data_IF_790562218889
#
_entry.id   IF_790562218889
#
_cell.length_a   1.000
_cell.length_b   1.000
_cell.length_c   1.000
_cell.angle_alpha   90.00
_cell.angle_beta   90.00
_cell.angle_gamma   90.00
#
_symmetry.space_group_name_H-M   'P 1'
#
loop_
_entity.id
_entity.type
_entity.pdbx_description
1 polymer ?
#
# COMPACT_ATOMS: atom_id res chain seq x y z
N UNK A 1 1.44 5.29 2.90
CA UNK A 1 3.08 5.76 4.49
C UNK A 1 3.82 4.39 4.06
N UNK A 2 4.82 5.21 4.54
CA UNK A 2 6.49 4.29 4.35
C UNK A 2 6.21 3.24 5.16
N UNK A 3 6.67 2.07 4.96
CA UNK A 3 6.97 0.91 5.69
C UNK A 3 5.66 -0.09 5.57
N UNK A 4 4.87 0.31 5.06
CA UNK A 4 3.44 -0.38 4.49
C UNK A 4 3.59 -1.01 3.44
N UNK A 5 2.89 -2.19 2.92
CA UNK A 5 3.21 -3.22 2.13
C UNK A 5 2.65 -2.37 1.16
N UNK A 6 2.12 -0.98 0.96
CA UNK A 6 0.99 -0.35 -0.09
C UNK A 6 2.35 0.92 -0.91
N UNK A 7 2.94 0.93 0.24
CA UNK A 7 4.39 1.94 -0.16
C UNK A 7 4.79 0.95 -1.09
N UNK A 8 5.45 0.03 -0.43
CA UNK A 8 6.54 -1.22 -1.42
C UNK A 8 6.47 -1.57 -2.71
N UNK A 9 4.54 -1.06 -3.00
CA UNK A 9 4.12 -2.19 -4.14
C UNK A 9 3.89 -0.76 -4.88
N UNK A 10 3.86 0.23 -4.93
CA UNK A 10 4.09 1.61 -5.42
C UNK A 10 5.00 1.76 -6.33
N UNK A 11 6.34 1.53 -5.29
CA UNK A 11 7.73 1.58 -5.17
C UNK A 11 8.40 0.86 -6.05
N UNK A 12 7.91 -0.41 -6.04
CA UNK A 12 8.33 -1.29 -7.29
C UNK A 12 7.54 -1.98 -8.42
N UNK A 13 6.43 -1.07 -8.57
CA UNK A 13 5.29 -0.65 -9.54
C UNK A 13 6.45 0.63 -10.60
N UNK A 14 7.19 1.66 -9.98
CA UNK A 14 7.88 2.58 -10.57
C UNK A 14 9.20 2.02 -11.22
N UNK A 15 9.48 1.35 -10.42
CA UNK A 15 10.97 0.93 -10.03
C UNK A 15 11.50 -0.54 -11.72
N UNK A 16 10.27 -1.14 -11.91
CA UNK A 16 9.74 -2.15 -12.64
C UNK A 16 9.64 -1.31 -14.04
N UNK A 17 8.82 -0.15 -14.22
CA UNK A 17 8.46 0.88 -15.42
C UNK A 17 10.12 1.50 -15.50
N UNK A 18 10.76 1.98 -14.51
CA UNK A 18 12.09 2.61 -15.41
C UNK A 18 12.85 1.71 -15.87
N UNK A 19 13.26 0.37 -14.90
CA UNK A 19 13.91 -0.85 -15.76
C UNK A 19 13.81 -1.14 -17.31
N UNK A 20 12.35 -1.37 -17.69
CA UNK A 20 12.03 -1.34 -18.82
C UNK A 20 11.78 -0.39 -19.95
N UNK A 21 11.72 0.62 -19.86
CA UNK A 21 11.73 1.92 -20.45
C UNK A 21 12.66 2.84 -20.98
N UNK A 22 13.75 2.36 -20.39
CA UNK A 22 14.99 3.06 -20.84
C UNK A 22 15.29 3.45 -21.87
N UNK A 23 14.61 3.65 -23.00
CA UNK A 23 15.16 3.97 -24.37
C UNK A 23 13.86 4.81 -25.13
N UNK A 24 12.44 5.42 -23.87
CA UNK A 24 11.45 5.63 -25.05
C UNK A 24 10.97 6.95 -24.98
N UNK A 25 10.51 7.92 -25.62
CA UNK A 25 9.73 8.65 -25.10
C UNK A 25 8.80 8.85 -24.36
N UNK A 26 8.03 7.40 -24.58
CA UNK A 26 7.06 6.80 -23.53
C UNK A 26 6.99 6.69 -22.39
N UNK A 27 8.26 6.79 -21.83
CA UNK A 27 8.99 6.46 -20.20
C UNK A 27 8.08 7.83 -19.41
N UNK A 28 8.21 8.59 -19.84
CA UNK A 28 7.64 9.79 -18.97
C UNK A 28 6.19 9.67 -18.85
N UNK A 29 5.33 9.46 -20.16
CA UNK A 29 4.07 9.02 -19.81
C UNK A 29 3.72 7.81 -19.04
N UNK A 30 4.15 6.79 -18.81
CA UNK A 30 4.52 5.79 -18.35
C UNK A 30 4.61 5.59 -17.07
N UNK A 31 5.24 6.32 -16.79
CA UNK A 31 5.42 6.62 -15.20
C UNK A 31 4.67 7.75 -14.85
N UNK A 32 4.02 8.86 -15.66
CA UNK A 32 3.39 9.66 -14.53
C UNK A 32 1.90 9.24 -14.82
N UNK A 33 1.18 8.11 -14.76
CA UNK A 33 0.02 7.41 -14.89
C UNK A 33 0.41 7.19 -13.03
N UNK A 34 1.08 5.96 -12.77
CA UNK A 34 1.19 5.55 -11.29
C UNK A 34 1.48 7.16 -10.62
N UNK A 35 2.37 7.67 -10.97
CA UNK A 35 3.00 9.04 -10.00
C UNK A 35 1.13 9.61 -9.35
N UNK A 36 0.48 9.92 -10.46
CA UNK A 36 -1.22 10.97 -10.67
C UNK A 36 -1.52 9.53 -9.95
N UNK A 37 -1.76 8.43 -9.34
CA UNK A 37 -2.72 8.07 -8.97
C UNK A 37 -1.78 7.31 -7.45
N UNK A 38 -0.17 7.66 -6.92
CA UNK A 38 -0.42 8.10 -5.84
C UNK A 38 -0.65 9.38 -5.11
N UNK A 39 -0.53 10.50 -5.77
CA UNK A 39 -1.01 11.56 -5.41
C UNK A 39 -2.44 11.49 -5.30
N UNK A 40 -3.59 11.00 -5.71
CA UNK A 40 -4.79 10.72 -5.89
C UNK A 40 -4.97 10.03 -4.66
N UNK A 41 -4.75 8.90 -4.66
CA UNK A 41 -4.64 7.87 -3.37
C UNK A 41 -4.23 8.85 -2.18
N UNK A 42 -3.21 9.58 -1.80
CA UNK A 42 -2.85 10.52 -0.63
C UNK A 42 -3.94 11.38 -0.14
N UNK A 43 -4.25 12.36 -0.98
CA UNK A 43 -5.33 12.83 -1.06
C UNK A 43 -6.38 12.41 -0.47
N UNK A 44 -6.90 11.25 -1.24
CA UNK A 44 -8.20 10.58 -0.82
C UNK A 44 -7.83 9.83 0.58
N UNK A 45 -7.00 9.45 1.04
CA UNK A 45 -6.72 8.77 2.52
C UNK A 45 -6.48 10.12 3.32
N UNK A 46 -5.85 11.00 3.32
CA UNK A 46 -5.54 12.24 3.93
C UNK A 46 -7.19 12.60 4.19
N UNK A 47 -8.27 12.80 3.49
CA UNK A 47 -9.55 13.26 3.82
C UNK A 47 -9.69 12.28 4.55
N UNK A 48 -10.02 11.07 4.28
CA UNK A 48 -10.53 10.10 4.96
C UNK A 48 -10.10 10.12 6.60
N UNK A 49 -8.79 9.97 7.21
CA UNK A 49 -8.37 9.84 8.11
C UNK A 49 -8.69 11.26 8.85
N UNK A 50 -8.34 12.69 8.09
CA UNK A 50 -9.26 14.12 8.79
C UNK A 50 -10.83 13.67 8.83
N UNK A 51 -11.59 13.16 8.39
CA UNK A 51 -13.15 13.15 8.30
C UNK A 51 -13.21 12.22 9.56
N UNK A 52 -12.77 11.06 9.94
CA UNK A 52 -12.84 10.15 10.72
C UNK A 52 -11.84 10.34 12.20
N UNK A 53 -10.73 10.98 12.20
CA UNK A 53 -10.20 10.95 13.30
C UNK A 53 -9.65 11.91 13.62
N UNK A 54 -10.37 13.77 12.85
CA UNK A 54 -10.01 14.65 13.09
C UNK A 54 -11.48 15.39 13.49
N UNK A 55 -12.55 15.23 12.97
CA UNK A 55 -13.50 16.00 13.32
C UNK A 55 -14.15 15.53 14.19
N UNK A 56 -14.09 16.68 15.25
CA UNK A 56 -15.04 16.82 16.44
C UNK A 56 -16.20 16.94 16.22
N UNK A 57 -17.01 15.81 16.63
CA UNK A 57 -18.44 15.91 17.08
C UNK A 57 -18.94 15.83 18.25
N UNK A 58 -19.31 17.32 18.16
CA UNK A 58 -20.40 17.62 19.94
C UNK A 58 -21.47 16.63 20.23
N UNK A 59 -21.82 16.18 18.88
CA UNK A 59 -23.16 15.51 19.32
C UNK A 59 -22.89 13.98 19.62
N UNK A 60 -21.48 13.80 19.13
CA UNK A 60 -21.57 11.53 19.40
C UNK A 60 -21.81 11.64 20.92
N UNK A 61 -22.79 11.25 20.59
CA UNK A 61 -23.29 10.60 22.43
C UNK A 61 -22.91 8.88 21.98
N UNK A 62 -21.92 8.67 23.56
CA UNK A 62 -21.22 7.50 23.41
C UNK A 62 -20.93 6.62 22.49
N UNK A 63 -19.86 6.83 21.62
CA UNK A 63 -19.40 5.72 20.70
C UNK A 63 -19.19 4.61 22.10
N UNK A 64 -19.44 3.28 21.58
CA UNK A 64 -18.81 2.37 21.82
C UNK A 64 -17.73 1.96 21.68
N UNK A 65 -16.40 1.63 22.89
CA UNK A 65 -15.19 1.02 22.43
C UNK A 65 -14.96 -0.16 21.60
N UNK A 66 -14.07 -0.24 21.16
CA UNK A 66 -13.88 -1.44 20.51
C UNK A 66 -13.93 -2.70 21.54
N UNK A 67 -14.34 -3.61 20.85
CA UNK A 67 -14.30 -4.94 21.31
C UNK A 67 -13.32 -5.30 21.93
N UNK A 68 -12.34 -6.37 22.81
CA UNK A 68 -11.44 -6.99 22.35
C UNK A 68 -11.01 -8.01 21.51
N UNK A 69 -12.23 -8.18 20.70
CA UNK A 69 -12.05 -9.02 19.57
C UNK A 69 -11.93 -8.42 18.48
N UNK A 70 -12.29 -6.59 18.48
CA UNK A 70 -12.26 -6.13 17.18
C UNK A 70 -10.81 -5.32 16.92
N UNK A 71 -10.17 -4.89 18.29
CA UNK A 71 -8.62 -4.59 18.76
C UNK A 71 -7.68 -6.05 18.24
N UNK A 72 -8.19 -7.14 18.92
CA UNK A 72 -6.79 -8.23 18.11
C UNK A 72 -7.41 -8.41 16.92
N UNK A 73 -8.65 -8.54 16.06
CA UNK A 73 -8.26 -8.22 14.82
C UNK A 73 -7.47 -7.54 13.58
N UNK A 74 -7.59 -6.19 14.21
CA UNK A 74 -6.73 -4.94 14.08
C UNK A 74 -5.48 -5.06 14.25
N UNK A 75 -5.10 -5.67 15.16
CA UNK A 75 -3.90 -5.37 15.62
C UNK A 75 -3.11 -6.53 14.88
N UNK A 76 -3.21 -7.41 14.16
CA UNK A 76 -3.06 -8.74 13.48
C UNK A 76 -3.16 -7.95 11.94
N UNK A 77 -3.79 -7.44 11.57
CA UNK A 77 -3.76 -6.85 10.02
C UNK A 77 -2.77 -6.09 10.19
N UNK A 78 -3.02 -4.94 11.14
CA UNK A 78 -1.63 -4.05 10.93
C UNK A 78 0.11 -5.01 11.85
N UNK A 79 -0.50 -5.91 12.42
CA UNK A 79 1.49 -6.62 12.10
C UNK A 79 1.43 -7.34 10.94
N UNK A 80 0.61 -7.90 10.01
CA UNK A 80 0.89 -8.27 8.55
C UNK A 80 1.43 -7.47 7.43
N UNK A 81 0.68 -6.07 7.59
CA UNK A 81 0.84 -5.14 6.53
C UNK A 81 2.10 -4.71 7.27
N UNK A 82 2.77 -4.12 7.86
CA UNK A 82 3.89 -4.17 8.43
C UNK A 82 5.04 -4.75 8.10
N UNK A 83 4.32 -6.23 8.65
CA UNK A 83 6.16 -6.97 8.27
C UNK A 83 6.00 -6.88 6.82
N UNK A 84 4.73 -7.30 6.08
CA UNK A 84 5.02 -6.86 4.46
C UNK A 84 5.95 -5.75 3.98
N UNK A 85 5.49 -4.78 4.47
CA UNK A 85 6.20 -3.78 4.39
C UNK A 85 7.81 -3.29 4.58
N UNK A 86 8.01 -4.10 5.60
CA UNK A 86 9.35 -3.80 6.00
C UNK A 86 10.51 -4.84 5.20
N UNK A 87 9.70 -6.26 5.02
CA UNK A 87 10.06 -7.24 4.42
C UNK A 87 9.60 -7.95 2.63
N UNK A 88 9.71 -7.18 2.18
CA UNK A 88 9.33 -7.38 1.03
C UNK A 88 10.41 -7.98 0.22
N UNK A 89 11.21 -8.49 0.41
CA UNK A 89 12.06 -9.64 -0.02
C UNK A 89 10.73 -11.00 0.31
N UNK A 90 10.55 -11.16 1.45
CA UNK A 90 9.53 -12.33 1.09
C UNK A 90 8.73 -12.70 0.36
N UNK A 91 7.87 -11.67 -0.04
CA UNK A 91 7.05 -11.82 -1.40
C UNK A 91 7.63 -11.88 -1.95
N UNK A 92 8.66 -11.12 -2.85
CA UNK A 92 9.98 -11.38 -3.77
C UNK A 92 9.93 -12.48 -4.17
N UNK A 93 10.62 -13.07 -3.13
CA UNK A 93 11.06 -14.43 -3.21
C UNK A 93 10.05 -15.66 -3.56
N UNK A 94 8.59 -15.32 -3.04
CA UNK A 94 7.22 -16.11 -3.09
C UNK A 94 7.15 -15.96 -4.70
N UNK A 95 6.89 -15.24 -5.01
CA UNK A 95 6.69 -14.66 -5.97
C UNK A 95 7.40 -15.28 -7.25
N UNK A 96 8.90 -15.05 -6.77
CA UNK A 96 9.61 -15.53 -7.89
C UNK A 96 9.94 -17.15 -8.14
N UNK A 97 9.87 -17.46 -7.00
CA UNK A 97 9.82 -19.09 -7.17
C UNK A 97 8.47 -19.85 -7.46
N UNK A 98 7.61 -19.19 -7.49
CA UNK A 98 6.31 -19.50 -8.42
C UNK A 98 6.09 -19.21 -9.53
N UNK A 99 6.99 -18.34 -9.74
CA UNK A 99 7.50 -17.68 -11.28
C UNK A 99 7.84 -18.46 -11.92
N UNK A 100 9.56 -18.80 -11.68
CA UNK A 100 9.86 -20.01 -12.31
C UNK A 100 9.20 -21.19 -12.56
N UNK A 101 8.91 -21.77 -11.39
CA UNK A 101 8.10 -23.03 -11.68
C UNK A 101 6.83 -22.77 -13.14
N UNK A 102 6.10 -22.21 -13.25
CA UNK A 102 5.54 -22.08 -14.03
C UNK A 102 5.81 -21.81 -15.71
N UNK A 103 7.09 -20.67 -15.63
CA UNK A 103 8.11 -20.27 -16.76
C UNK A 103 8.95 -22.01 -17.39
N UNK A 104 8.94 -22.83 -15.75
CA UNK A 104 9.84 -24.10 -16.68
C UNK A 104 9.62 -25.52 -17.08
N UNK A 105 7.80 -24.87 -16.31
CA UNK A 105 7.29 -25.90 -17.15
C UNK A 105 6.53 -25.89 -18.55
#
# INVERSE_FOLDING_TARGET
>A
FPLTSGFIAEFLIINGIHEFSFNSAYMLLLLFVPITGIFFTTIYMFRAVKNCCLRFNENAKSTTDFSRHEVVICLVLVTVIVTIGVFPSLIQDLLGNSYERLVLR
#
